data_IF_895775332735
#
_entry.id   IF_895775332735
#
_cell.length_a   1.000
_cell.length_b   1.000
_cell.length_c   1.000
_cell.angle_alpha   90.00
_cell.angle_beta   90.00
_cell.angle_gamma   90.00
#
_symmetry.space_group_name_H-M   'P 1'
#
loop_
_entity.id
_entity.type
_entity.pdbx_description
1 polymer ?
#
# COMPACT_ATOMS: atom_id res chain seq x y z
N UNK A 1 -12.26 -14.45 -7.18
CA UNK A 1 -11.67 -13.87 -5.68
C UNK A 1 -12.61 -12.94 -5.12
N UNK A 2 -12.64 -13.08 -3.91
CA UNK A 2 -12.89 -12.31 -3.00
C UNK A 2 -12.27 -11.29 -2.47
N UNK A 3 -12.56 -9.76 -1.84
CA UNK A 3 -11.57 -8.74 -2.51
C UNK A 3 -12.18 -7.95 -1.37
N UNK A 4 -11.86 -7.37 -0.45
CA UNK A 4 -12.15 -5.70 0.70
C UNK A 4 -11.06 -4.72 0.70
N UNK A 5 -11.32 -3.70 0.85
CA UNK A 5 -10.38 -3.28 1.53
C UNK A 5 -11.14 -1.77 2.23
N UNK A 6 -10.62 -1.25 3.59
CA UNK A 6 -10.78 -0.76 4.99
C UNK A 6 -9.45 0.56 4.71
N UNK A 7 -9.86 1.62 5.42
CA UNK A 7 -8.85 2.95 5.03
C UNK A 7 -9.51 3.30 6.63
N UNK A 8 -8.26 3.74 7.37
CA UNK A 8 -8.63 4.22 8.83
C UNK A 8 -7.84 5.41 9.07
N UNK A 9 -8.00 6.13 8.93
CA UNK A 9 -7.18 7.17 9.36
C UNK A 9 -6.58 7.69 10.60
N UNK A 10 -5.38 8.42 10.37
CA UNK A 10 -4.63 8.22 11.93
C UNK A 10 -5.24 9.13 12.31
N UNK A 11 -5.66 8.81 14.05
CA UNK A 11 -6.60 9.66 14.91
C UNK A 11 -6.47 11.51 14.57
N UNK A 12 -5.25 12.07 14.45
CA UNK A 12 -4.98 13.45 14.12
C UNK A 12 -5.61 13.81 12.93
N UNK A 13 -5.45 12.83 12.09
CA UNK A 13 -6.28 13.07 10.61
C UNK A 13 -7.70 12.50 10.19
N UNK A 14 -8.32 12.39 11.45
CA UNK A 14 -9.94 11.55 11.19
C UNK A 14 -10.41 12.88 11.01
N UNK A 15 -10.34 13.53 10.70
CA UNK A 15 -11.36 14.91 10.22
C UNK A 15 -10.68 15.38 8.61
N UNK A 16 -10.15 14.81 8.32
CA UNK A 16 -9.64 15.19 6.88
C UNK A 16 -9.86 14.05 5.80
N UNK A 17 -10.12 12.26 6.85
CA UNK A 17 -10.22 10.95 5.91
C UNK A 17 -8.86 10.50 5.85
N UNK A 18 -7.57 11.01 6.02
CA UNK A 18 -6.68 10.21 6.18
C UNK A 18 -5.93 10.85 4.83
N UNK A 19 -4.86 10.32 4.49
CA UNK A 19 -3.76 10.68 3.33
C UNK A 19 -3.69 9.63 2.44
N UNK A 20 -4.17 8.41 2.92
CA UNK A 20 -4.30 7.12 2.44
C UNK A 20 -5.39 6.74 1.17
N UNK A 21 -4.97 5.93 -0.20
CA UNK A 21 -6.32 5.87 -0.87
C UNK A 21 -5.98 4.65 -1.48
N UNK A 22 -6.77 3.42 -2.02
CA UNK A 22 -6.91 2.81 -2.60
C UNK A 22 -7.92 2.16 -3.96
N UNK A 23 -7.10 1.56 -4.39
CA UNK A 23 -8.97 0.46 -5.69
C UNK A 23 -8.31 -0.98 -5.36
N UNK A 24 -9.81 -1.20 -5.32
CA UNK A 24 -10.22 -2.69 -5.00
C UNK A 24 -11.25 -3.13 -6.55
N UNK A 25 -10.89 -3.95 -7.79
CA UNK A 25 -11.12 -4.16 -8.58
C UNK A 25 -11.65 -5.69 -8.93
N UNK A 26 -12.58 -5.97 -8.46
CA UNK A 26 -12.82 -7.67 -8.26
C UNK A 26 -12.85 -8.67 -9.35
N UNK A 27 -13.45 -7.49 -10.02
CA UNK A 27 -13.78 -8.91 -11.80
C UNK A 27 -12.38 -8.34 -13.01
N UNK A 28 -11.26 -7.63 -12.56
CA UNK A 28 -10.14 -7.39 -13.14
C UNK A 28 -9.56 -8.00 -12.09
N UNK A 29 -9.29 -8.71 -11.04
CA UNK A 29 -8.14 -8.92 -10.31
C UNK A 29 -6.93 -8.02 -9.79
N UNK A 30 -7.62 -6.43 -9.95
CA UNK A 30 -6.27 -5.61 -9.94
C UNK A 30 -6.28 -4.83 -8.48
N UNK A 31 -5.89 -4.74 -7.81
CA UNK A 31 -5.94 -3.71 -6.49
C UNK A 31 -4.68 -2.62 -6.06
N UNK A 32 -4.59 -2.06 -5.78
CA UNK A 32 -3.59 -0.96 -5.11
C UNK A 32 -3.68 0.08 -3.90
N UNK A 33 -2.70 0.27 -3.35
CA UNK A 33 -2.70 0.76 -2.24
C UNK A 33 -1.94 2.30 -2.35
N UNK A 34 -2.13 3.31 -2.38
CA UNK A 34 -1.52 4.92 -1.98
C UNK A 34 -1.41 5.49 -0.71
N UNK A 35 0.08 5.66 -0.34
CA UNK A 35 -0.34 6.36 1.03
C UNK A 35 0.54 7.84 0.41
N UNK A 36 -0.59 8.91 0.79
CA UNK A 36 -0.21 10.28 0.63
C UNK A 36 0.68 10.58 1.65
N UNK A 37 1.76 11.41 1.05
CA UNK A 37 3.13 12.05 1.77
C UNK A 37 2.94 13.28 2.52
N UNK A 38 2.34 12.46 4.06
CA UNK A 38 1.80 13.98 4.71
C UNK A 38 2.99 15.19 5.23
N UNK A 39 3.91 15.32 4.92
CA UNK A 39 5.44 16.63 4.75
C UNK A 39 4.53 17.52 3.84
N UNK A 40 3.46 16.99 2.72
CA UNK A 40 3.00 18.18 2.21
C UNK A 40 2.12 19.23 2.64
N UNK A 41 1.66 18.75 3.76
CA UNK A 41 0.71 19.64 4.49
C UNK A 41 1.23 20.77 5.17
N UNK A 42 2.77 20.84 5.73
CA UNK A 42 3.22 21.83 6.37
C UNK A 42 3.23 23.12 4.79
N UNK A 43 2.96 22.54 3.59
CA UNK A 43 2.92 23.55 2.55
C UNK A 43 1.65 23.96 2.37
N UNK A 44 0.64 23.64 2.73
CA UNK A 44 -0.72 23.80 2.69
C UNK A 44 -1.62 23.20 1.78
N UNK A 45 -1.00 22.06 1.63
CA UNK A 45 -1.28 21.06 0.16
C UNK A 45 -1.80 19.74 1.26
N UNK A 46 -3.13 19.60 0.37
CA UNK A 46 -3.70 18.34 1.33
C UNK A 46 -3.34 17.13 0.42
N UNK A 47 -2.64 16.09 1.40
CA UNK A 47 -1.84 15.06 0.60
C UNK A 47 -2.92 13.94 0.41
N UNK A 48 -3.81 14.25 0.59
CA UNK A 48 -4.92 13.10 0.15
C UNK A 48 -5.43 13.32 -1.41
N UNK A 49 -5.82 14.75 -1.85
CA UNK A 49 -5.31 15.02 -3.35
C UNK A 49 -5.00 14.40 -4.49
N UNK A 50 -3.56 14.09 -3.57
CA UNK A 50 -2.50 13.24 -4.80
C UNK A 50 -2.83 11.60 -4.88
N UNK A 51 -2.93 11.05 -3.45
CA UNK A 51 -2.89 9.80 -3.56
C UNK A 51 -4.37 9.09 -4.34
N UNK A 52 -5.34 10.00 -3.81
CA UNK A 52 -6.92 9.86 -4.55
C UNK A 52 -6.68 9.48 -5.66
N UNK A 53 -5.99 10.84 -6.57
CA UNK A 53 -6.34 11.10 -7.70
C UNK A 53 -5.63 9.96 -8.59
N UNK A 54 -4.79 9.69 -8.00
CA UNK A 54 -3.45 8.45 -8.46
C UNK A 54 -4.22 7.02 -8.55
N UNK A 55 -4.97 6.95 -7.53
CA UNK A 55 -5.79 5.17 -7.05
C UNK A 55 -6.64 5.53 -8.04
N UNK A 56 -7.47 6.41 -8.59
CA UNK A 56 -8.73 6.99 -9.27
C UNK A 56 -7.96 6.66 -10.96
N UNK A 57 -7.23 7.07 -11.18
CA UNK A 57 -5.94 7.06 -12.62
C UNK A 57 -5.75 5.85 -12.56
N UNK A 58 -5.40 5.13 -11.78
CA UNK A 58 -4.68 3.46 -11.67
C UNK A 58 -5.93 2.57 -11.81
N UNK A 59 -6.98 2.80 -11.04
CA UNK A 59 -8.47 2.18 -11.83
C UNK A 59 -8.87 2.47 -12.96
N UNK A 60 -8.46 3.76 -13.46
CA UNK A 60 -9.23 4.39 -15.19
C UNK A 60 -8.20 3.38 -16.14
N UNK A 61 -6.92 2.95 -16.07
CA UNK A 61 -5.98 2.08 -16.68
C UNK A 61 -6.31 0.71 -16.73
N UNK A 62 -6.92 0.18 -15.44
CA UNK A 62 -7.28 -1.20 -15.75
C UNK A 62 -8.75 -1.27 -16.36
N UNK A 63 -9.81 -0.14 -16.36
CA UNK A 63 -10.99 -0.58 -15.91
C UNK A 63 -10.98 -0.28 -17.86
N UNK A 64 -10.75 1.20 -18.04
CA UNK A 64 -10.73 1.67 -19.34
C UNK A 64 -10.14 1.01 -20.31
N UNK A 65 -8.72 1.20 -20.16
CA UNK A 65 -7.63 0.95 -20.98
C UNK A 65 -7.49 -0.46 -21.02
N UNK A 66 -7.60 -1.50 -20.02
CA UNK A 66 -7.62 -2.69 -20.09
C UNK A 66 -6.16 -3.24 -19.43
N UNK A 67 -5.27 -2.09 -19.11
CA UNK A 67 -4.03 -2.59 -18.74
C UNK A 67 -3.59 -3.68 -17.51
N UNK A 68 -2.98 -4.45 -17.76
CA UNK A 68 -2.76 -5.78 -16.94
C UNK A 68 -1.19 -5.19 -16.11
N UNK A 69 -0.33 -4.80 -16.76
CA UNK A 69 1.10 -4.93 -16.10
C UNK A 69 1.23 -3.45 -14.89
N UNK A 70 1.40 -3.86 -13.94
CA UNK A 70 1.15 -2.91 -12.66
C UNK A 70 1.92 -1.90 -12.49
N UNK A 71 3.22 -2.04 -13.23
CA UNK A 71 4.12 -0.97 -13.61
C UNK A 71 4.05 -0.10 -14.83
N UNK A 72 3.61 -0.41 -15.74
CA UNK A 72 2.24 0.07 -16.79
C UNK A 72 1.36 1.23 -16.59
N UNK A 73 0.14 0.17 -15.57
CA UNK A 73 -0.90 1.24 -14.86
C UNK A 73 -0.29 2.23 -13.59
N UNK A 74 0.61 2.03 -12.82
CA UNK A 74 1.39 3.21 -12.56
C UNK A 74 1.87 4.09 -13.17
N UNK A 75 2.41 4.21 -14.78
CA UNK A 75 3.34 5.08 -15.06
C UNK A 75 2.31 6.18 -15.92
N UNK A 76 0.97 4.99 -16.35
CA UNK A 76 -0.50 5.36 -17.11
C UNK A 76 -1.17 6.94 -15.46
N UNK A 77 -0.82 5.83 -14.56
CA UNK A 77 -1.27 6.92 -14.04
C UNK A 77 -1.20 8.45 -13.01
N UNK A 78 0.73 8.16 -12.76
CA UNK A 78 1.73 9.24 -12.50
C UNK A 78 1.57 10.01 -13.84
N UNK A 79 1.48 9.59 -15.13
CA UNK A 79 0.97 10.73 -16.23
C UNK A 79 0.16 11.30 -15.96
N UNK A 80 -1.40 11.37 -15.32
CA UNK A 80 -2.48 11.49 -15.31
C UNK A 80 -2.61 12.30 -14.52
N UNK A 81 -2.50 12.47 -12.93
CA UNK A 81 -2.35 12.62 -11.68
C UNK A 81 -1.17 14.21 -11.91
N UNK A 82 -1.81 15.23 -11.95
CA UNK A 82 -1.43 16.34 -12.23
C UNK A 82 -1.84 17.17 -10.63
N UNK A 83 -1.91 16.81 -9.96
CA UNK A 83 -2.10 17.50 -8.82
C UNK A 83 -0.67 17.68 -7.72
N UNK A 84 -0.70 19.05 -7.08
CA UNK A 84 0.45 19.11 -6.24
C UNK A 84 0.52 18.12 -4.93
N UNK A 85 1.59 17.82 -4.82
CA UNK A 85 1.47 16.27 -3.71
C UNK A 85 2.01 15.13 -4.50
N UNK A 86 2.83 14.03 -3.52
CA UNK A 86 3.07 13.16 -3.68
C UNK A 86 2.83 11.82 -2.98
N UNK A 87 2.75 10.44 -3.50
CA UNK A 87 2.31 8.73 -3.23
C UNK A 87 2.94 7.99 -2.85
N UNK A 88 3.35 6.88 -2.18
CA UNK A 88 4.03 5.93 -2.16
C UNK A 88 2.62 5.42 -3.38
N UNK A 89 3.31 3.93 -4.04
CA UNK A 89 2.45 2.86 -4.82
C UNK A 89 2.72 1.68 -4.45
N UNK A 90 1.63 0.64 -4.25
CA UNK A 90 1.72 -0.39 -4.08
C UNK A 90 0.56 -1.55 -4.89
N UNK A 91 0.90 -1.65 -6.43
CA UNK A 91 -0.07 -2.53 -6.89
C UNK A 91 0.20 -3.61 -7.69
N UNK A 92 -1.04 -4.57 -6.85
CA UNK A 92 -0.94 -5.76 -7.20
C UNK A 92 -2.16 -6.13 -8.76
N UNK A 93 -1.64 -7.03 -9.63
CA UNK A 93 -2.13 -7.68 -10.49
C UNK A 93 -2.32 -9.32 -10.37
N UNK A 94 -3.42 -9.92 -10.54
CA UNK A 94 -3.38 -11.17 -9.99
C UNK A 94 -3.87 -11.73 -11.58
N UNK A 95 -2.96 -12.82 -12.77
CA UNK A 95 -3.90 -13.56 -13.52
C UNK A 95 -2.89 -14.77 -13.95
N UNK A 96 -3.47 -15.87 -14.41
CA UNK A 96 -3.20 -17.05 -14.43
C UNK A 96 -2.65 -17.74 -13.38
N UNK A 97 -2.90 -17.44 -12.83
CA UNK A 97 -2.85 -18.15 -10.83
C UNK A 97 -1.57 -17.37 -10.34
N UNK A 98 -0.90 -16.22 -11.20
CA UNK A 98 0.28 -15.59 -10.26
C UNK A 98 -0.21 -14.12 -9.80
N UNK A 99 0.64 -13.79 -8.97
CA UNK A 99 0.39 -12.29 -8.28
C UNK A 99 1.61 -11.57 -8.54
N UNK A 100 1.39 -10.43 -9.78
CA UNK A 100 2.29 -9.55 -9.88
C UNK A 100 2.66 -8.48 -9.03
N UNK A 101 3.24 -8.02 -7.92
CA UNK A 101 3.25 -6.76 -7.68
C UNK A 101 4.13 -5.63 -8.53
N UNK A 102 3.67 -4.58 -7.96
CA UNK A 102 4.76 -3.26 -8.50
C UNK A 102 4.56 -2.60 -7.30
N UNK A 103 6.12 -2.49 -6.63
CA UNK A 103 5.91 -1.30 -5.49
C UNK A 103 7.11 -0.03 -5.54
N UNK A 104 6.52 1.10 -5.15
CA UNK A 104 7.53 2.34 -5.05
C UNK A 104 7.24 2.94 -3.78
N UNK A 105 8.19 2.83 -3.22
CA UNK A 105 7.68 3.25 -1.06
C UNK A 105 7.49 2.25 -0.56
N UNK A 106 7.56 2.61 0.81
CA UNK A 106 7.20 1.81 1.57
C UNK A 106 5.56 0.94 2.19
N UNK A 107 4.79 1.78 1.49
CA UNK A 107 3.80 0.79 0.92
C UNK A 107 3.89 -0.79 0.72
N UNK A 108 3.20 -1.67 0.54
CA UNK A 108 3.56 -3.20 -0.01
C UNK A 108 2.67 -3.98 0.23
N UNK A 109 3.06 -5.63 -0.16
CA UNK A 109 2.28 -6.36 0.01
C UNK A 109 2.68 -7.66 -0.13
N UNK A 110 1.82 -9.05 0.97
CA UNK A 110 2.13 -10.05 1.29
C UNK A 110 1.46 -11.00 0.72
N UNK A 111 1.97 -12.43 0.67
CA UNK A 111 1.00 -13.43 0.47
C UNK A 111 1.05 -14.39 1.16
N UNK A 112 -0.23 -14.74 2.38
CA UNK A 112 -0.37 -15.19 3.23
C UNK A 112 -0.76 -16.81 2.74
N UNK A 113 -0.28 -18.32 3.53
CA UNK A 113 -0.36 -19.33 3.33
C UNK A 113 -0.82 -19.99 4.30
N UNK A 114 -2.10 -20.79 4.57
CA UNK A 114 -1.56 -21.30 5.76
C UNK A 114 -1.34 -20.80 7.06
N UNK A 115 -1.79 -19.63 7.44
CA UNK A 115 -1.23 -19.00 8.77
C UNK A 115 0.40 -18.05 8.62
N UNK A 116 1.31 -19.07 7.37
CA UNK A 116 2.16 -18.26 7.07
C UNK A 116 2.68 -17.04 6.15
N UNK A 117 3.17 -15.82 6.10
CA UNK A 117 4.33 -15.18 5.24
C UNK A 117 4.92 -15.75 4.55
N UNK A 118 4.37 -16.75 2.99
CA UNK A 118 5.13 -16.83 2.41
C UNK A 118 5.59 -16.23 0.96
N UNK A 119 5.53 -15.19 1.06
CA UNK A 119 6.27 -13.78 0.36
C UNK A 119 5.74 -12.24 0.81
N UNK A 120 6.66 -11.58 0.69
CA UNK A 120 6.33 -9.93 1.09
C UNK A 120 7.52 -9.26 0.13
N UNK A 121 6.93 -7.69 -0.37
CA UNK A 121 8.00 -6.92 -0.85
C UNK A 121 8.69 -6.22 -0.40
N UNK A 122 9.19 -6.00 -0.59
CA UNK A 122 10.79 -4.79 0.19
C UNK A 122 10.28 -3.73 0.24
N UNK A 123 10.52 -2.81 1.19
CA UNK A 123 10.17 -1.55 1.15
C UNK A 123 11.36 -1.14 0.22
N UNK A 124 11.09 0.08 -0.80
CA UNK A 124 11.92 1.36 -1.26
C UNK A 124 11.80 2.85 -0.62
N UNK A 125 13.18 2.82 -0.17
CA UNK A 125 13.72 4.17 0.63
C UNK A 125 15.14 4.76 0.27
N UNK A 126 15.07 5.97 0.28
CA UNK A 126 16.45 6.46 -0.13
C UNK A 126 17.33 6.14 1.13
N UNK A 127 16.54 6.97 2.45
CA UNK A 127 17.21 6.82 3.62
C UNK A 127 15.92 6.24 4.84
N UNK A 128 16.16 5.73 5.53
CA UNK A 128 15.05 5.35 6.97
C UNK A 128 14.33 5.96 6.65
N UNK A 129 13.54 5.80 7.00
CA UNK A 129 11.65 6.59 6.74
C UNK A 129 11.74 7.86 5.82
N UNK A 130 12.60 7.44 5.14
CA UNK A 130 12.74 8.14 3.22
C UNK A 130 12.21 7.74 2.17
N UNK A 131 10.76 7.14 1.91
CA UNK A 131 10.04 6.35 0.78
C UNK A 131 10.59 7.00 -0.18
N UNK A 132 10.71 6.20 -1.30
CA UNK A 132 10.84 6.55 -2.93
C UNK A 132 9.33 7.49 -2.99
N UNK A 133 8.86 8.06 -3.89
CA UNK A 133 7.47 8.92 -3.70
C UNK A 133 7.54 8.97 -5.42
N UNK A 134 6.18 9.28 -5.55
CA UNK A 134 5.83 9.43 -6.69
C UNK A 134 4.98 10.87 -7.07
N UNK A 135 5.43 12.11 -7.52
CA UNK A 135 4.56 13.25 -7.46
C UNK A 135 4.31 13.39 -8.47
N UNK A 136 4.06 14.92 -9.01
CA UNK A 136 3.53 15.56 -10.28
C UNK A 136 5.16 16.24 -10.61
N UNK A 137 5.68 16.13 -11.67
CA UNK A 137 6.92 16.41 -11.86
C UNK A 137 7.33 17.85 -11.84
N UNK A 138 6.28 18.52 -12.86
CA UNK A 138 6.19 20.04 -12.74
C UNK A 138 6.52 20.73 -11.37
N UNK A 139 5.62 19.99 -10.27
CA UNK A 139 5.32 20.95 -8.96
C UNK A 139 6.40 20.52 -7.95
N UNK A 140 7.07 18.87 -8.13
CA UNK A 140 7.90 18.20 -7.32
C UNK A 140 8.99 17.50 -8.79
N UNK A 141 9.90 18.31 -8.89
CA UNK A 141 11.01 17.55 -9.51
C UNK A 141 11.78 16.70 -9.37
N UNK A 142 11.89 16.56 -8.29
CA UNK A 142 12.51 15.23 -7.14
C UNK A 142 11.92 14.04 -7.35
N UNK A 143 10.94 13.91 -8.03
CA UNK A 143 9.60 12.87 -7.62
C UNK A 143 10.43 11.43 -8.53
N UNK A 144 10.25 10.46 -8.03
CA UNK A 144 10.97 9.12 -8.53
C UNK A 144 9.88 8.67 -9.68
N UNK A 145 10.89 7.73 -10.28
CA UNK A 145 10.04 7.42 -11.61
C UNK A 145 9.66 5.74 -11.47
N UNK A 146 7.93 6.09 -11.90
CA UNK A 146 7.10 4.74 -11.62
C UNK A 146 7.69 3.43 -12.65
N UNK A 147 8.96 3.56 -12.99
CA UNK A 147 9.24 2.33 -13.81
C UNK A 147 10.70 2.03 -13.12
N UNK A 148 10.64 2.73 -12.36
CA UNK A 148 11.87 2.25 -11.04
C UNK A 148 11.41 0.74 -10.00
N UNK A 149 9.76 0.75 -9.95
CA UNK A 149 9.06 -0.19 -9.25
C UNK A 149 10.19 -1.11 -8.93
N UNK A 150 9.86 -1.73 -8.27
CA UNK A 150 10.57 -3.15 -7.40
C UNK A 150 9.21 -4.12 -8.21
N UNK A 151 9.39 -4.97 -8.57
CA UNK A 151 8.89 -6.28 -9.28
C UNK A 151 8.41 -7.13 -8.87
N UNK A 152 7.79 -7.60 -8.30
CA UNK A 152 7.57 -9.50 -7.77
C UNK A 152 6.89 -9.67 -8.61
N UNK A 153 7.15 -11.36 -8.98
CA UNK A 153 5.77 -12.01 -9.09
C UNK A 153 6.03 -13.26 -8.08
N UNK A 154 4.62 -13.79 -7.63
CA UNK A 154 4.74 -15.15 -6.76
C UNK A 154 3.83 -15.88 -7.21
N UNK A 155 3.69 -17.50 -7.42
CA UNK A 155 2.46 -18.19 -7.74
C UNK A 155 1.73 -18.18 -6.85
N UNK A 156 0.47 -18.24 -6.80
CA UNK A 156 -1.10 -18.55 -5.95
C UNK A 156 -0.84 -19.92 -6.10
N UNK A 157 -1.65 -20.40 -4.96
CA UNK A 157 -2.15 -22.06 -4.35
C UNK A 157 -3.71 -21.19 -3.83
N UNK A 158 -4.89 -21.74 -3.95
CA UNK A 158 -5.77 -22.05 -3.28
C UNK A 158 -5.42 -22.04 -1.80
N UNK A 159 -6.66 -21.01 -1.46
CA UNK A 159 -6.38 -20.68 0.02
C UNK A 159 -5.52 -19.65 0.16
N UNK A 160 -4.45 -18.99 -0.87
CA UNK A 160 -3.43 -18.07 -0.73
C UNK A 160 -4.52 -16.78 -0.15
N UNK A 161 -4.21 -15.74 0.57
CA UNK A 161 -4.44 -14.44 1.07
C UNK A 161 -3.15 -13.33 0.31
N UNK A 162 -3.83 -12.20 -0.74
CA UNK A 162 -3.14 -11.21 -1.04
C UNK A 162 -3.75 -10.39 0.03
N UNK A 163 -2.88 -9.37 0.73
CA UNK A 163 -2.88 -8.33 1.51
C UNK A 163 -2.09 -7.33 0.97
N UNK A 164 -2.40 -6.42 0.38
CA UNK A 164 -1.46 -4.85 0.41
C UNK A 164 -2.14 -3.81 1.59
N UNK A 165 -0.92 -2.99 2.25
CA UNK A 165 -1.02 -2.03 2.58
C UNK A 165 -0.14 -0.83 3.03
N UNK A 166 -0.45 0.22 3.58
CA UNK A 166 0.26 1.20 3.79
C UNK A 166 1.34 1.45 4.84
N UNK A 167 2.38 2.24 5.26
CA UNK A 167 2.95 2.13 6.51
C UNK A 167 2.34 2.30 7.66
N UNK A 168 1.05 2.49 7.49
CA UNK A 168 0.30 2.70 8.68
C UNK A 168 0.02 0.59 9.20
N UNK A 169 -0.38 0.11 8.21
CA UNK A 169 0.07 -1.03 8.27
C UNK A 169 0.99 -1.93 8.63
N UNK A 170 1.85 -1.79 8.04
CA UNK A 170 3.37 -2.46 7.84
C UNK A 170 4.29 -1.99 8.99
N UNK A 171 4.83 -0.97 9.60
CA UNK A 171 5.53 -0.38 10.53
C UNK A 171 4.42 -0.70 12.17
N UNK A 172 3.16 -0.82 12.21
CA UNK A 172 2.61 -1.57 13.27
C UNK A 172 2.21 -3.37 13.34
N UNK A 173 2.22 -3.63 12.37
CA UNK A 173 1.71 -5.38 12.32
C UNK A 173 2.92 -5.75 12.08
N UNK A 174 3.78 -6.78 12.39
CA UNK A 174 4.23 -7.95 11.85
C UNK A 174 3.53 -8.78 10.81
N UNK A 175 4.43 -9.07 9.87
CA UNK A 175 3.51 -9.91 8.79
C UNK A 175 3.13 -11.42 8.97
N UNK A 176 3.96 -11.86 9.78
CA UNK A 176 3.17 -12.77 10.22
C UNK A 176 1.84 -12.94 10.99
N UNK A 177 1.62 -11.80 12.00
CA UNK A 177 0.49 -11.79 12.59
C UNK A 177 -0.81 -11.31 11.55
N UNK A 178 -0.47 -10.82 10.44
CA UNK A 178 -1.57 -10.61 8.97
C UNK A 178 -1.81 -11.62 8.49
N UNK A 179 -0.73 -12.09 8.62
CA UNK A 179 -0.82 -13.89 7.75
C UNK A 179 -1.57 -14.83 8.34
N UNK A 180 -1.28 -15.01 9.93
CA UNK A 180 -2.72 -15.45 10.93
C UNK A 180 -3.83 -15.33 10.99
N UNK A 181 -4.11 -13.93 10.73
CA UNK A 181 -5.46 -13.05 10.46
C UNK A 181 -6.15 -13.75 9.32
N UNK A 182 -5.15 -13.69 8.22
CA UNK A 182 -5.91 -14.70 7.27
C UNK A 182 -6.15 -15.84 7.04
N UNK A 183 -5.81 -16.33 7.60
CA UNK A 183 -5.77 -18.26 7.81
C UNK A 183 -7.31 -18.50 8.72
N UNK A 184 -7.26 -17.30 10.15
CA UNK A 184 -8.42 -17.49 10.52
C UNK A 184 -10.08 -16.93 9.94
N UNK A 185 -9.69 -16.02 9.34
CA UNK A 185 -10.80 -15.29 8.59
C UNK A 185 -10.54 -15.88 7.12
N UNK A 186 -10.30 -17.27 6.24
CA UNK A 186 -10.67 -18.25 5.39
C UNK A 186 -11.87 -17.90 4.40
N UNK A 187 -11.40 -17.60 3.36
CA UNK A 187 -12.68 -17.24 2.37
C UNK A 187 -13.83 -15.94 3.26
N UNK A 188 -13.76 -15.35 4.12
CA UNK A 188 -14.02 -13.81 4.65
C UNK A 188 -13.14 -12.79 4.57
N UNK A 189 -12.79 -12.33 2.96
CA UNK A 189 -12.19 -11.38 3.04
C UNK A 189 -12.14 -9.62 3.77
N UNK A 190 -13.73 -9.50 3.68
CA UNK A 190 -14.06 -8.13 4.64
C UNK A 190 -14.13 -8.45 6.15
N UNK A 191 -14.28 -9.64 6.94
CA UNK A 191 -13.65 -9.44 8.05
C UNK A 191 -12.35 -9.78 8.24
N UNK A 192 -11.51 -10.44 7.46
CA UNK A 192 -10.34 -10.16 7.52
C UNK A 192 -9.33 -8.93 7.49
N UNK A 193 -10.12 -8.17 6.39
CA UNK A 193 -9.31 -6.47 6.56
C UNK A 193 -9.70 -5.95 7.57
N UNK A 194 -11.57 -6.38 8.29
CA UNK A 194 -11.23 -5.54 9.30
C UNK A 194 -10.81 -5.52 10.73
N UNK A 195 -10.08 -7.22 10.77
CA UNK A 195 -9.38 -7.23 11.96
C UNK A 195 -8.33 -7.06 11.98
N UNK A 196 -7.45 -6.98 10.55
CA UNK A 196 -6.20 -6.10 10.38
C UNK A 196 -6.35 -5.15 10.32
N UNK A 197 -7.00 -4.28 10.07
CA UNK A 197 -7.40 -2.86 10.66
C UNK A 197 -7.07 -2.63 11.80
N UNK A 198 -8.09 -3.22 12.67
CA UNK A 198 -8.80 -3.04 13.83
C UNK A 198 -7.12 -3.46 14.51
N UNK A 199 -6.40 -4.13 14.68
CA UNK A 199 -5.04 -4.64 14.68
C UNK A 199 -3.63 -3.55 15.19
N UNK A 200 -4.10 -3.20 13.46
CA UNK A 200 -3.09 -1.74 13.20
C UNK A 200 -3.63 -0.94 13.70
N UNK A 201 -4.90 -0.50 14.06
CA UNK A 201 -4.87 0.74 14.65
C UNK A 201 -5.02 0.66 16.48
N UNK A 202 -5.27 -0.67 16.76
CA UNK A 202 -4.91 -0.81 18.40
C UNK A 202 -3.40 -0.47 18.46
N UNK A 203 -2.69 -1.10 17.79
CA UNK A 203 -0.90 -1.31 17.86
C UNK A 203 -0.56 0.09 17.58
N UNK A 204 -1.06 0.89 16.81
CA UNK A 204 -0.57 2.15 16.70
C UNK A 204 -0.80 3.16 17.63
N UNK A 205 -1.73 3.04 18.69
CA UNK A 205 -1.92 3.98 19.56
C UNK A 205 -1.89 3.58 20.87
N UNK A 206 -0.51 2.49 20.97
CA UNK A 206 -0.59 1.62 22.21
C UNK A 206 0.93 1.90 22.13
N UNK A 207 1.63 3.25 23.04
CA UNK A 207 2.74 4.24 23.35
C UNK A 207 3.82 2.62 24.25
N UNK A 208 3.35 1.48 24.70
CA UNK A 208 4.40 0.61 25.07
C UNK A 208 4.26 -0.73 24.44
N UNK A 209 3.91 -0.88 22.79
CA UNK A 209 3.82 -1.57 22.15
C UNK A 209 5.59 -1.14 20.98
N UNK A 210 6.33 -2.39 20.87
CA UNK A 210 7.27 -1.98 20.25
C UNK A 210 6.89 -2.71 18.76
N UNK A 211 6.90 -1.51 17.96
CA UNK A 211 6.08 -1.55 16.71
C UNK A 211 7.38 -2.38 15.87
N UNK A 212 7.31 -3.12 14.52
CA UNK A 212 7.61 -3.20 13.62
C UNK A 212 8.99 -1.92 13.09
N UNK A 213 8.58 -0.37 13.25
CA UNK A 213 8.92 0.77 12.85
C UNK A 213 9.72 0.60 13.76
N UNK A 214 9.27 1.02 15.43
CA UNK A 214 10.16 1.19 16.37
C UNK A 214 11.36 0.10 16.28
N UNK A 215 11.26 -0.93 16.26
CA UNK A 215 12.31 -1.83 16.43
C UNK A 215 13.53 -1.47 15.34
N UNK A 216 12.93 -1.34 14.17
CA UNK A 216 13.74 -1.00 12.80
C UNK A 216 15.04 0.27 13.14
N UNK A 217 13.62 1.60 13.53
CA UNK A 217 14.67 2.81 13.82
C UNK A 217 16.07 2.51 15.36
N UNK A 218 15.79 1.56 15.95
CA UNK A 218 16.44 1.55 17.10
C UNK A 218 17.50 0.78 16.61
N UNK A 219 17.59 -0.10 15.52
CA UNK A 219 18.53 -0.52 14.78
C UNK A 219 19.50 0.34 13.86
N UNK A 220 18.80 1.37 13.40
CA UNK A 220 19.53 2.57 12.73
C UNK A 220 19.79 3.69 13.59
N UNK A 221 19.80 3.20 15.08
CA UNK A 221 20.41 4.34 16.14
C UNK A 221 19.64 5.24 16.79
N UNK A 222 18.22 5.37 16.03
CA UNK A 222 17.35 6.60 16.40
C UNK A 222 16.63 5.84 17.64
N UNK A 223 16.47 7.03 18.78
CA UNK A 223 16.01 6.99 20.11
C UNK A 223 14.42 7.23 19.90
#
# INVERSE_FOLDING_TARGET
>A
MDASAILVPHPDKSATGGEDSCFVLKRSNAFGVFDGVGGWSDEGVNPAEYSETFASEAAKAVTKEKMRNPVDIMVRAHKMTRVVGSSTACVCVVEEGEATFANVGDAGGIVARNGACVFKTEPMQHEFNMPFQLGWKEAYPETDDPRRADVKKVRLKRGDCVVLGSDGLWDNVPHEDVAILCDENEGDAVKCAEQIARLAFSRSTDEEYDSPFMIAARREGME
#
